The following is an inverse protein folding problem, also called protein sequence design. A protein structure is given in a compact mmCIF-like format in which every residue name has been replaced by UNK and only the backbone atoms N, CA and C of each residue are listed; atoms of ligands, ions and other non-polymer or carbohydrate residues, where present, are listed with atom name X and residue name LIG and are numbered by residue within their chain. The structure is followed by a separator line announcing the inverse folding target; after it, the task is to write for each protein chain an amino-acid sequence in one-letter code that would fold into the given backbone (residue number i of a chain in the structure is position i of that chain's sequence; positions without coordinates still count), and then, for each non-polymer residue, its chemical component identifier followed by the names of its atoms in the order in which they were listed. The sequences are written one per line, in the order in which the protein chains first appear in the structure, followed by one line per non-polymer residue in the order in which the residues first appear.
data_IF_913147014927
#
_entry.id   IF_913147014927
#
_cell.length_a   1.000
_cell.length_b   1.000
_cell.length_c   1.000
_cell.angle_alpha   90.00
_cell.angle_beta   90.00
_cell.angle_gamma   90.00
#
_symmetry.space_group_name_H-M   'P 1'
#
loop_
_entity.id
_entity.type
_entity.pdbx_description
1 polymer ?
#
# COMPACT_ATOMS: atom_id res chain seq x y z
N UNK A 1 -4.73 17.79 -33.22
CA UNK A 1 -5.90 16.99 -32.45
C UNK A 1 -4.63 16.09 -31.78
N UNK A 2 -4.52 16.10 -30.61
CA UNK A 2 -4.30 15.15 -29.96
C UNK A 2 -4.32 13.73 -29.84
N UNK A 3 -3.24 13.03 -30.19
CA UNK A 3 -3.32 11.41 -30.78
C UNK A 3 -4.33 10.93 -29.97
N UNK A 4 -4.47 11.26 -28.80
CA UNK A 4 -6.01 10.47 -27.57
C UNK A 4 -6.16 10.95 -26.56
N UNK A 5 -7.73 11.41 -26.74
CA UNK A 5 -8.50 12.35 -25.78
C UNK A 5 -8.76 11.62 -24.42
N UNK A 6 -8.00 10.57 -24.05
CA UNK A 6 -7.75 10.35 -22.52
C UNK A 6 -5.99 10.83 -22.23
N UNK A 7 -5.80 11.24 -22.99
CA UNK A 7 -4.49 11.87 -22.08
C UNK A 7 -4.80 13.06 -21.74
N UNK A 8 -5.31 13.42 -20.97
CA UNK A 8 -5.21 14.76 -19.95
C UNK A 8 -3.81 14.99 -19.41
N UNK A 9 -3.09 15.60 -19.96
CA UNK A 9 -1.98 15.89 -19.07
C UNK A 9 -2.01 16.67 -17.98
N UNK A 10 -3.15 16.59 -17.27
CA UNK A 10 -3.62 17.28 -16.27
C UNK A 10 -2.98 16.46 -14.57
N UNK A 11 -2.06 17.10 -14.30
CA UNK A 11 -1.37 16.68 -12.76
C UNK A 11 -1.93 15.63 -11.68
N UNK A 12 -1.84 14.57 -11.99
CA UNK A 12 -2.97 13.35 -10.98
C UNK A 12 -1.79 12.92 -10.02
N UNK A 13 -2.87 12.04 -9.05
CA UNK A 13 -2.28 10.93 -7.95
C UNK A 13 -2.87 9.86 -8.25
N UNK A 14 -2.45 8.43 -7.67
CA UNK A 14 -2.78 7.25 -7.97
C UNK A 14 -3.29 7.05 -6.91
N UNK A 15 -3.89 6.49 -6.33
CA UNK A 15 -4.41 5.51 -5.18
C UNK A 15 -4.86 4.57 -5.46
N UNK A 16 -3.97 3.06 -5.07
CA UNK A 16 -4.28 1.61 -5.06
C UNK A 16 -5.28 1.15 -3.50
N UNK A 17 -5.95 0.47 -3.97
CA UNK A 17 -6.70 -0.23 -2.52
C UNK A 17 -6.22 -1.80 -2.59
N UNK A 18 -6.28 -2.46 -1.20
CA UNK A 18 -6.00 -3.47 -0.47
C UNK A 18 -6.50 -3.73 0.30
N UNK A 19 -6.94 -5.21 1.14
CA UNK A 19 -7.78 -5.51 2.06
C UNK A 19 -6.10 -6.37 3.29
N UNK A 20 -6.17 -6.26 4.59
CA UNK A 20 -4.95 -6.42 5.49
C UNK A 20 -6.28 -7.85 6.27
N UNK A 21 -5.69 -8.78 6.65
CA UNK A 21 -6.12 -9.45 7.70
C UNK A 21 -5.01 -10.19 8.45
N UNK A 22 -5.14 -11.06 9.05
CA UNK A 22 -4.40 -11.79 10.40
C UNK A 22 -3.81 -12.72 9.88
N UNK A 23 -4.04 -13.61 8.37
CA UNK A 23 -3.71 -14.79 7.84
C UNK A 23 -2.27 -14.82 7.51
N UNK A 24 -1.15 -15.22 7.78
CA UNK A 24 0.38 -15.24 6.97
C UNK A 24 0.95 -14.12 7.01
N UNK A 25 1.06 -12.70 7.95
CA UNK A 25 1.15 -11.81 8.27
C UNK A 25 2.68 -11.48 7.42
N UNK A 26 3.50 -12.72 7.81
CA UNK A 26 4.80 -12.54 7.10
C UNK A 26 5.03 -13.16 5.52
N UNK A 27 4.23 -13.65 5.28
CA UNK A 27 3.86 -14.30 3.82
C UNK A 27 3.92 -13.23 2.98
N UNK A 28 4.85 -14.50 1.87
CA UNK A 28 4.73 -13.74 0.36
C UNK A 28 3.20 -14.13 -0.29
N UNK A 29 2.67 -15.33 0.62
CA UNK A 29 1.47 -15.70 -0.01
C UNK A 29 0.41 -14.72 1.13
N UNK A 30 -0.89 -14.52 0.58
CA UNK A 30 -1.53 -13.38 1.62
C UNK A 30 -1.77 -12.20 1.40
N UNK A 31 -3.05 -11.48 2.35
CA UNK A 31 -3.05 -10.55 1.85
C UNK A 31 -2.07 -9.41 2.06
N UNK A 32 -1.23 -9.57 3.21
CA UNK A 32 -0.03 -9.19 3.41
C UNK A 32 0.70 -8.90 2.42
N UNK A 33 1.58 -10.00 1.04
CA UNK A 33 2.12 -10.35 0.46
C UNK A 33 1.97 -9.44 -0.93
N UNK A 34 0.28 -9.92 -0.98
CA UNK A 34 -0.58 -9.50 -2.25
C UNK A 34 -0.46 -7.53 -2.36
N UNK A 35 -0.31 -6.72 -0.76
CA UNK A 35 -0.54 -5.89 -0.53
C UNK A 35 0.78 -4.90 -0.92
N UNK A 36 2.44 -5.81 -1.30
CA UNK A 36 3.66 -5.66 -1.43
C UNK A 36 3.52 -5.47 -2.88
N UNK A 37 3.04 -7.07 -3.79
CA UNK A 37 3.44 -7.43 -5.21
C UNK A 37 2.44 -7.25 -5.95
N UNK A 38 1.13 -6.60 -5.29
CA UNK A 38 -0.06 -6.47 -6.27
C UNK A 38 0.02 -5.21 -5.95
N UNK A 39 0.26 -4.18 -4.96
CA UNK A 39 0.05 -3.03 -4.28
C UNK A 39 1.40 -2.05 -4.69
N UNK A 40 2.21 -2.23 -3.50
CA UNK A 40 3.31 -1.00 -4.37
C UNK A 40 4.30 -1.66 -5.14
N UNK A 41 4.66 -3.25 -5.92
CA UNK A 41 4.94 -3.32 -6.69
C UNK A 41 4.26 -2.66 -8.20
N UNK A 42 3.47 -2.51 -8.26
CA UNK A 42 2.56 -2.05 -9.50
C UNK A 42 2.70 -0.54 -9.66
N UNK A 43 3.32 0.21 -8.61
CA UNK A 43 3.91 1.86 -8.67
C UNK A 43 5.59 1.59 -9.24
N UNK A 44 6.33 0.54 -9.22
CA UNK A 44 7.35 0.76 -9.12
C UNK A 44 7.84 0.30 -10.51
N UNK A 45 7.06 -0.42 -11.08
CA UNK A 45 7.01 -1.24 -12.10
C UNK A 45 6.22 -0.71 -13.64
N UNK A 46 6.19 1.08 -13.44
CA UNK A 46 5.60 1.67 -14.05
C UNK A 46 4.47 1.15 -15.01
N UNK A 47 3.87 0.01 -13.89
CA UNK A 47 2.20 -0.02 -14.26
C UNK A 47 1.34 1.02 -14.07
N UNK A 48 1.61 1.86 -13.41
CA UNK A 48 1.06 3.22 -12.78
C UNK A 48 2.14 3.96 -13.00
N UNK A 49 1.97 5.34 -13.85
CA UNK A 49 2.64 6.28 -13.98
C UNK A 49 2.30 7.61 -12.88
N UNK A 50 3.68 7.86 -12.08
CA UNK A 50 3.80 8.47 -11.21
C UNK A 50 4.14 10.45 -11.52
N UNK A 51 2.81 10.73 -12.10
CA UNK A 51 3.38 12.15 -12.29
C UNK A 51 4.04 13.27 -11.18
N UNK A 52 3.57 12.96 -10.14
CA UNK A 52 4.30 13.97 -9.07
C UNK A 52 5.20 13.19 -8.25
N UNK A 53 5.68 12.18 -8.62
CA UNK A 53 6.51 11.04 -7.87
C UNK A 53 5.52 10.59 -6.47
N UNK A 54 4.68 10.87 -6.28
CA UNK A 54 4.02 10.61 -5.23
C UNK A 54 2.72 9.81 -5.58
N UNK A 55 2.26 8.90 -4.59
CA UNK A 55 1.12 8.01 -4.67
C UNK A 55 0.66 7.63 -3.51
N UNK A 56 -0.78 7.44 -3.27
CA UNK A 56 -1.23 6.66 -2.12
C UNK A 56 -1.58 5.27 -1.95
N UNK A 57 -1.59 4.43 -0.84
CA UNK A 57 -2.13 3.30 -1.18
C UNK A 57 -2.99 3.59 0.50
N UNK A 58 -4.02 2.61 0.44
CA UNK A 58 -5.28 2.57 1.28
C UNK A 58 -5.01 1.07 1.45
N UNK A 59 -5.16 0.90 3.25
CA UNK A 59 -5.04 -0.65 3.50
C UNK A 59 -6.29 -0.49 4.74
N UNK A 60 -7.50 -1.85 4.07
CA UNK A 60 -8.40 -2.02 5.05
C UNK A 60 -8.19 -2.66 5.64
N UNK A 61 -8.30 -2.79 7.10
CA UNK A 61 -8.54 -3.73 8.09
C UNK A 61 -8.95 -4.45 8.60
N UNK A 62 -9.44 -5.79 8.05
CA UNK A 62 -10.79 -6.33 7.80
C UNK A 62 -10.74 -7.41 9.31
N UNK A 63 -9.69 -7.83 9.91
CA UNK A 63 -9.60 -8.31 10.97
C UNK A 63 -9.42 -7.61 12.03
N UNK A 64 -9.01 -7.61 13.56
CA UNK A 64 -8.76 -7.36 14.58
C UNK A 64 -7.50 -7.02 14.25
N UNK A 65 -6.29 -6.24 14.26
CA UNK A 65 -5.20 -6.32 14.43
C UNK A 65 -4.04 -5.53 15.06
N UNK A 66 -2.77 -5.64 15.60
CA UNK A 66 -1.92 -4.42 16.14
C UNK A 66 -1.33 -3.81 14.69
N UNK A 67 -1.90 -2.84 14.69
CA UNK A 67 -1.31 -2.41 12.46
C UNK A 67 -0.31 -2.11 12.72
N UNK A 68 0.48 -1.00 14.06
CA UNK A 68 1.91 -0.98 13.65
C UNK A 68 2.85 -2.54 13.82
N UNK A 69 2.33 -3.32 14.51
CA UNK A 69 3.26 -4.62 14.55
C UNK A 69 2.54 -5.20 12.97
N UNK A 70 1.43 -5.38 12.19
CA UNK A 70 1.44 -5.70 10.87
C UNK A 70 2.50 -5.16 9.91
N UNK A 71 2.94 -3.69 10.19
CA UNK A 71 3.33 -2.83 9.07
C UNK A 71 5.25 -3.37 9.70
N UNK A 72 5.36 -3.55 10.86
CA UNK A 72 6.65 -4.32 11.23
C UNK A 72 6.46 -5.69 10.14
N UNK A 73 5.59 -6.63 10.21
CA UNK A 73 5.49 -7.15 8.95
C UNK A 73 5.53 -7.27 7.31
N UNK A 74 4.94 -6.19 7.09
CA UNK A 74 5.01 -5.82 5.75
C UNK A 74 6.50 -5.30 5.16
N UNK A 75 7.31 -4.32 6.29
CA UNK A 75 8.39 -4.24 6.08
C UNK A 75 9.39 -5.45 5.87
N UNK A 76 9.12 -6.56 6.57
CA UNK A 76 9.66 -8.02 6.67
C UNK A 76 9.78 -8.67 5.94
N UNK A 77 8.09 -8.65 4.98
CA UNK A 77 8.04 -8.75 3.67
C UNK A 77 9.04 -8.21 2.29
N UNK A 78 9.15 -7.15 2.65
CA UNK A 78 10.13 -5.84 1.74
C UNK A 78 11.14 -6.44 1.62
N UNK A 79 11.85 -6.93 2.81
CA UNK A 79 13.23 -7.43 2.73
C UNK A 79 13.66 -8.65 2.21
N UNK A 80 12.41 -9.38 2.25
CA UNK A 80 13.16 -10.88 2.71
C UNK A 80 12.54 -11.66 1.35
N UNK A 81 11.14 -11.11 0.81
CA UNK A 81 10.56 -11.73 -0.70
C UNK A 81 10.92 -11.86 -1.94
N UNK A 82 12.22 -11.12 -2.05
CA UNK A 82 12.71 -10.94 -3.31
C UNK A 82 11.90 -10.32 -4.06
N UNK A 83 10.51 -9.75 -3.86
CA UNK A 83 9.65 -8.90 -4.46
C UNK A 83 10.39 -7.73 -4.99
N UNK A 84 10.09 -7.31 -6.16
CA UNK A 84 11.04 -6.16 -6.77
C UNK A 84 10.46 -5.14 -6.23
N UNK A 85 10.13 -4.66 -5.31
CA UNK A 85 9.76 -3.32 -4.95
C UNK A 85 10.74 -1.97 -4.54
N UNK A 86 12.13 -2.09 -5.18
CA UNK A 86 12.89 -1.28 -5.41
C UNK A 86 13.07 -0.12 -3.94
N UNK A 87 12.51 -0.62 -2.71
CA UNK A 87 12.50 0.33 -1.87
C UNK A 87 13.44 0.91 -1.16
N UNK A 88 13.87 1.66 -1.13
CA UNK A 88 14.71 2.73 -0.51
C UNK A 88 14.62 3.09 0.62
N UNK A 89 13.34 3.53 1.44
CA UNK A 89 13.15 3.38 2.68
C UNK A 89 11.99 2.56 3.16
N UNK A 90 11.45 2.00 3.51
CA UNK A 90 10.82 0.71 4.48
C UNK A 90 9.55 1.80 4.99
N UNK A 91 8.45 1.13 5.17
CA UNK A 91 7.18 1.99 5.42
C UNK A 91 7.60 2.04 7.14
N UNK A 92 7.62 3.35 7.21
CA UNK A 92 7.67 4.62 8.36
C UNK A 92 6.83 5.17 8.81
N UNK A 93 6.49 5.16 9.79
CA UNK A 93 4.81 6.26 10.68
C UNK A 93 5.45 7.69 10.16
N UNK A 94 3.96 8.73 9.70
CA UNK A 94 4.27 10.04 9.35
C UNK A 94 3.07 10.45 9.45
N UNK A 95 3.06 11.26 10.86
CA UNK A 95 1.51 12.11 10.74
C UNK A 95 1.43 12.75 9.73
N UNK A 96 0.09 12.84 9.28
CA UNK A 96 -0.62 13.21 8.18
C UNK A 96 -1.55 14.36 8.07
N UNK A 97 -2.56 13.91 9.16
CA UNK A 97 -3.46 14.75 9.50
C UNK A 97 -3.71 14.50 11.26
N UNK A 98 -4.06 15.39 12.02
CA UNK A 98 -4.32 15.48 13.70
C UNK A 98 -5.08 14.05 13.56
N UNK A 99 -5.44 13.53 14.91
CA UNK A 99 -5.74 12.33 15.38
C UNK A 99 -6.40 11.40 14.23
N UNK A 100 -5.31 11.01 13.70
CA UNK A 100 -5.50 9.71 12.90
C UNK A 100 -3.83 9.68 12.85
N UNK A 101 -3.40 8.17 13.71
CA UNK A 101 -1.95 7.73 13.90
C UNK A 101 -1.73 6.51 13.12
N UNK A 102 -2.42 6.01 11.81
CA UNK A 102 -2.38 4.85 10.85
C UNK A 102 -1.87 5.04 9.51
N UNK A 103 -1.50 6.29 9.42
CA UNK A 103 -0.66 6.99 8.18
C UNK A 103 0.95 6.51 8.38
N UNK A 104 1.75 6.49 7.22
CA UNK A 104 2.48 5.65 6.88
C UNK A 104 3.21 6.21 5.65
N UNK A 105 4.35 6.25 4.77
CA UNK A 105 5.03 6.64 3.74
C UNK A 105 6.64 5.74 3.89
N UNK A 106 6.70 5.34 2.50
CA UNK A 106 7.91 4.60 2.05
C UNK A 106 8.19 5.78 0.66
N UNK A 107 9.45 4.86 0.79
CA UNK A 107 10.60 5.59 -0.54
C UNK A 107 10.99 4.40 -1.31
N UNK A 108 10.75 4.81 -2.94
CA UNK A 108 10.82 3.17 -3.95
C UNK A 108 11.92 4.10 -5.17
N UNK A 109 12.30 3.47 -5.61
CA UNK A 109 12.99 3.77 -6.85
C UNK A 109 12.78 2.88 -8.10
N UNK A 110 12.53 4.66 -9.27
CA UNK A 110 11.90 3.91 -10.45
C UNK A 110 13.14 4.38 -11.61
N UNK A 111 13.41 4.16 -12.54
CA UNK A 111 14.78 4.41 -13.44
C UNK A 111 15.69 6.04 -12.76
N UNK A 112 15.75 5.46 -11.34
CA UNK A 112 16.67 6.03 -10.97
C UNK A 112 16.36 7.34 -10.23
N UNK A 113 14.67 7.43 -10.21
CA UNK A 113 13.99 8.77 -9.54
C UNK A 113 13.24 7.78 -7.99
N UNK A 114 13.55 8.53 -7.48
CA UNK A 114 13.16 8.46 -5.86
C UNK A 114 11.16 9.07 -5.60
N UNK A 115 10.28 7.64 -5.90
CA UNK A 115 9.02 7.89 -5.38
C UNK A 115 8.69 7.58 -4.26
N UNK A 116 7.41 8.54 -3.20
CA UNK A 116 6.75 8.30 -1.97
C UNK A 116 5.55 7.94 -2.43
N UNK A 117 5.10 7.18 -1.32
CA UNK A 117 4.35 6.38 -1.36
C UNK A 117 3.56 6.60 0.00
N UNK A 118 2.37 7.03 -0.22
CA UNK A 118 1.79 7.30 1.39
C UNK A 118 0.63 6.21 1.61
N UNK A 119 0.72 6.07 2.84
CA UNK A 119 -0.03 4.46 3.11
C UNK A 119 -1.29 4.99 4.05
N UNK A 120 -2.16 4.89 4.21
CA UNK A 120 -3.12 4.88 5.31
C UNK A 120 -3.77 3.08 5.35
N UNK A 121 -3.63 3.35 6.82
CA UNK A 121 -4.54 1.75 7.86
C UNK A 121 -5.62 2.44 7.93
N UNK A 122 -6.79 1.80 7.43
CA UNK A 122 -8.16 2.07 8.28
C UNK A 122 -8.88 0.96 8.30
N UNK A 123 -9.14 1.23 10.12
CA UNK A 123 -9.38 0.38 10.59
C UNK A 123 -11.13 -0.04 10.17
N UNK A 124 -11.45 -1.17 9.58
CA UNK A 124 -12.87 -1.95 9.37
C UNK A 124 -12.98 -3.03 9.80
N UNK A 125 -12.51 -3.37 11.00
CA UNK A 125 -12.48 -4.76 11.56
C UNK A 125 -14.02 -4.79 12.09
N UNK A 126 -14.21 -3.90 12.90
CA UNK A 126 -15.12 -4.01 13.65
C UNK A 126 -16.72 -3.36 12.75
N UNK A 127 -16.26 -3.25 11.19
CA UNK A 127 -17.44 -2.73 10.34
C UNK A 127 -18.01 -3.69 9.86
N UNK A 128 -16.84 -5.12 9.21
CA UNK A 128 -17.14 -6.36 8.73
C UNK A 128 -17.51 -7.09 9.57
N UNK A 129 -18.71 -7.72 9.81
CA UNK A 129 -18.97 -8.76 10.88
C UNK A 129 -19.27 -9.70 9.81
N UNK A 130 -18.59 -10.89 9.47
CA UNK A 130 -18.90 -11.87 9.19
C UNK A 130 -20.47 -12.48 9.66
N UNK A 131 -21.65 -12.47 8.87
CA UNK A 131 -22.62 -12.93 9.07
C UNK A 131 -22.46 -14.68 9.25
N UNK A 132 -22.84 -14.40 10.79
CA UNK A 132 -22.89 -15.65 11.35
C UNK A 132 -23.19 -16.74 10.52
N UNK A 133 -22.83 -17.66 9.64
CA UNK A 133 -23.46 -18.88 9.03
C UNK A 133 -24.15 -20.05 9.79
N UNK A 134 -24.85 -19.46 10.54
CA UNK A 134 -25.81 -20.29 11.71
C UNK A 134 -25.81 -21.15 10.63
N UNK A 135 -25.04 -22.89 10.75
CA UNK A 135 -25.58 -24.04 10.40
C UNK A 135 -26.60 -24.75 11.43
#
# INVERSE_FOLDING_TARGET
MPINPFINDDAYYIIECKRLDTNNPNGTSGLNGEYISEGICRFVSSKYSCYYKTNGMIAFIVQPMNIQENVACLNNIINTSGFPSNTQRNIQQRKIVDDFNYSYYSIHSIDNKEITIYHLMLDFSKNIQEESKTV
#
